data_IF_858633431465
#
_entry.id   IF_858633431465
#
_cell.length_a   1.000
_cell.length_b   1.000
_cell.length_c   1.000
_cell.angle_alpha   90.00
_cell.angle_beta   90.00
_cell.angle_gamma   90.00
#
_symmetry.space_group_name_H-M   'P 1'
#
loop_
_entity.id
_entity.type
_entity.pdbx_description
1 polymer ?
#
# COMPACT_ATOMS: atom_id res chain seq x y z
N UNK A 1 0.68 17.63 -2.69
CA UNK A 1 1.85 18.16 -2.23
C UNK A 1 1.69 16.95 -1.38
N UNK A 2 2.93 16.51 -0.90
CA UNK A 2 2.59 15.10 -0.15
C UNK A 2 3.01 16.04 1.24
N UNK A 3 2.18 14.82 2.45
CA UNK A 3 1.15 15.33 3.63
C UNK A 3 2.78 14.77 4.64
N UNK A 4 3.51 15.53 5.18
CA UNK A 4 4.36 15.15 6.18
C UNK A 4 3.77 15.10 7.49
N UNK A 5 4.72 14.05 8.00
CA UNK A 5 3.90 13.50 9.65
C UNK A 5 4.30 14.56 10.54
N UNK A 6 3.71 14.50 11.92
CA UNK A 6 4.04 15.32 12.32
C UNK A 6 5.22 15.27 13.88
N UNK A 7 6.03 15.59 14.20
CA UNK A 7 7.03 15.44 15.13
C UNK A 7 6.59 15.19 16.68
N UNK A 8 5.50 16.03 16.63
CA UNK A 8 5.01 16.35 18.41
C UNK A 8 3.82 15.29 18.45
N UNK A 9 4.34 14.39 18.62
CA UNK A 9 2.91 12.99 18.58
C UNK A 9 3.91 12.18 19.90
N UNK A 10 2.25 12.01 20.41
CA UNK A 10 3.09 11.16 21.97
C UNK A 10 2.06 9.45 21.96
N UNK A 11 3.22 9.10 21.87
CA UNK A 11 3.38 7.41 21.74
C UNK A 11 3.14 7.13 23.11
N UNK A 12 1.81 7.19 23.82
CA UNK A 12 1.94 6.46 25.18
C UNK A 12 0.66 5.05 25.02
N UNK A 13 1.04 4.59 23.86
CA UNK A 13 0.33 3.43 23.91
C UNK A 13 -1.00 3.45 24.01
N UNK A 14 -1.91 4.28 24.27
CA UNK A 14 -3.62 4.46 24.17
C UNK A 14 -3.60 5.19 22.52
N UNK A 15 -4.60 4.72 21.48
CA UNK A 15 -5.57 5.47 21.10
C UNK A 15 -4.41 5.54 19.09
N UNK A 16 -4.96 6.93 18.55
CA UNK A 16 -3.78 7.17 17.62
C UNK A 16 -3.05 7.81 17.84
N UNK A 17 -1.43 7.84 17.65
CA UNK A 17 -0.92 9.20 18.33
C UNK A 17 -0.58 10.36 17.06
N UNK A 18 -1.49 10.22 15.87
CA UNK A 18 -1.78 11.29 14.86
C UNK A 18 -2.70 12.45 15.74
N UNK A 19 -3.59 11.90 16.96
CA UNK A 19 -4.61 12.48 17.30
C UNK A 19 -4.01 13.24 18.46
N UNK A 20 -2.91 12.82 18.91
CA UNK A 20 -2.21 14.07 19.87
C UNK A 20 -1.54 15.32 19.45
N UNK A 21 -1.39 15.10 18.03
CA UNK A 21 -0.41 16.74 17.38
C UNK A 21 -1.83 17.76 17.13
N UNK A 22 -2.25 18.48 17.81
CA UNK A 22 -2.77 19.79 17.15
C UNK A 22 -2.78 20.19 15.77
N UNK A 23 -1.21 20.44 15.55
CA UNK A 23 -0.28 21.23 14.94
C UNK A 23 -0.98 20.54 13.05
N UNK A 24 -1.13 18.81 13.00
CA UNK A 24 -1.43 18.11 12.41
C UNK A 24 -2.90 17.81 12.15
N UNK A 25 -3.58 18.12 12.81
CA UNK A 25 -5.63 17.98 13.53
C UNK A 25 -5.88 19.17 12.71
N UNK A 26 -5.24 20.03 12.94
CA UNK A 26 -6.25 21.54 12.71
C UNK A 26 -5.37 22.31 11.45
N UNK A 27 -5.93 22.45 10.17
CA UNK A 27 -5.99 22.85 8.72
C UNK A 27 -6.90 23.54 8.26
N UNK A 28 -6.25 23.97 7.61
CA UNK A 28 -7.32 24.89 6.49
C UNK A 28 -7.81 23.99 5.15
N UNK A 29 -8.65 23.84 4.81
CA UNK A 29 -9.88 22.99 3.83
C UNK A 29 -8.71 23.41 2.10
N UNK A 30 -8.42 22.75 1.69
CA UNK A 30 -7.63 23.03 0.72
C UNK A 30 -8.57 23.48 -0.66
N UNK A 31 -9.63 23.38 -0.87
CA UNK A 31 -11.27 23.83 -1.48
C UNK A 31 -11.57 25.30 -1.53
N UNK A 32 -11.28 25.70 -0.26
CA UNK A 32 -12.39 27.27 0.82
C UNK A 32 -11.60 27.51 1.37
N UNK A 33 -10.42 26.93 2.10
CA UNK A 33 -9.69 27.91 2.61
C UNK A 33 -10.51 27.84 4.31
N UNK A 34 -11.83 27.43 4.86
CA UNK A 34 -12.11 27.41 5.72
C UNK A 34 -11.53 26.28 6.76
N UNK A 35 -11.65 26.63 8.37
CA UNK A 35 -10.99 25.68 9.13
C UNK A 35 -11.65 24.46 8.63
N UNK A 36 -10.70 23.29 9.18
CA UNK A 36 -10.82 22.11 8.73
C UNK A 36 -10.46 20.86 9.48
N UNK A 37 -10.58 19.56 10.00
CA UNK A 37 -10.25 18.92 10.81
C UNK A 37 -9.04 17.83 9.66
N UNK A 38 -8.02 17.65 10.08
CA UNK A 38 -7.48 16.39 8.86
C UNK A 38 -7.89 15.11 10.03
N UNK A 39 -8.07 14.12 8.90
CA UNK A 39 -8.24 12.66 8.97
C UNK A 39 -6.87 12.53 9.74
N UNK A 40 -7.23 11.40 10.58
CA UNK A 40 -6.08 10.65 11.13
C UNK A 40 -5.82 9.41 11.22
N UNK A 41 -6.89 8.40 10.60
CA UNK A 41 -6.74 7.36 10.57
C UNK A 41 -6.11 7.53 9.12
N UNK A 42 -4.54 5.94 9.34
CA UNK A 42 -4.04 6.27 7.98
C UNK A 42 -4.23 5.12 6.87
N UNK A 43 -4.15 4.37 5.90
CA UNK A 43 -4.41 3.55 5.24
C UNK A 43 -4.53 1.93 5.85
N UNK A 44 -4.86 1.35 5.05
CA UNK A 44 -4.57 0.26 4.84
C UNK A 44 -3.07 -0.27 4.86
N UNK A 45 -2.16 -1.30 5.70
CA UNK A 45 -1.17 -1.57 4.99
C UNK A 45 -0.67 -2.30 3.46
N UNK A 46 -2.11 -2.79 3.01
CA UNK A 46 -2.22 -3.53 2.05
C UNK A 46 -2.13 -2.47 0.45
N UNK A 47 -2.51 -1.24 1.36
CA UNK A 47 -2.94 -0.18 -0.02
C UNK A 47 -1.17 -0.12 -0.87
N UNK A 48 -0.35 -0.09 -0.18
CA UNK A 48 0.73 0.27 -1.08
C UNK A 48 1.03 -1.57 -1.78
N UNK A 49 1.24 -1.97 -1.12
CA UNK A 49 1.82 -3.37 -2.11
C UNK A 49 0.81 -4.09 -2.77
N UNK A 50 -0.29 -3.47 -2.93
CA UNK A 50 -1.70 -3.82 -4.17
C UNK A 50 -1.33 -3.22 -5.19
N UNK A 51 -0.20 -2.60 -5.73
CA UNK A 51 0.45 -1.85 -6.65
C UNK A 51 1.94 -1.78 -7.02
N UNK A 52 2.67 -2.02 -6.22
CA UNK A 52 3.83 -1.92 -5.86
C UNK A 52 4.79 -2.62 -7.13
N UNK A 53 4.62 -3.52 -7.64
CA UNK A 53 4.82 -4.18 -9.19
C UNK A 53 4.85 -2.90 -10.24
N UNK A 54 4.09 -2.18 -10.24
CA UNK A 54 3.23 -1.20 -11.48
C UNK A 54 4.22 -0.28 -11.10
N UNK A 55 4.26 0.59 -9.65
CA UNK A 55 5.20 1.03 -9.56
C UNK A 55 6.89 1.51 -9.91
N UNK A 56 7.43 -0.03 -9.35
CA UNK A 56 8.52 -0.59 -10.22
C UNK A 56 8.61 -0.53 -11.71
N UNK A 57 8.11 -0.65 -12.33
CA UNK A 57 7.79 -0.53 -13.79
C UNK A 57 8.45 0.76 -14.24
N UNK A 58 8.69 1.93 -13.48
CA UNK A 58 9.23 3.04 -13.66
C UNK A 58 9.62 4.06 -12.07
N UNK A 59 10.53 3.20 -11.54
CA UNK A 59 10.65 3.50 -9.75
C UNK A 59 11.33 5.38 -9.63
N UNK A 60 11.45 5.73 -11.19
CA UNK A 60 12.29 7.06 -10.87
C UNK A 60 11.23 8.15 -11.36
N UNK A 61 10.12 7.64 -11.48
CA UNK A 61 9.17 8.94 -11.95
C UNK A 61 8.65 9.55 -10.46
N UNK A 62 8.81 11.27 -10.87
CA UNK A 62 8.05 11.88 -9.22
C UNK A 62 6.30 12.64 -9.56
N UNK A 63 6.02 12.51 -11.28
CA UNK A 63 4.78 13.56 -11.17
C UNK A 63 3.65 12.55 -11.55
N UNK A 64 3.92 11.10 -11.57
CA UNK A 64 2.95 10.51 -11.48
C UNK A 64 3.28 9.10 -10.75
N UNK A 65 2.04 8.45 -10.31
CA UNK A 65 1.99 7.01 -9.73
C UNK A 65 3.07 5.58 -10.39
N UNK A 66 3.22 5.99 -12.07
CA UNK A 66 3.88 4.84 -13.23
C UNK A 66 3.56 5.60 -14.14
N UNK A 67 4.56 5.77 -15.24
CA UNK A 67 4.14 5.99 -16.45
C UNK A 67 3.20 4.62 -17.29
N UNK A 68 2.35 5.07 -17.75
CA UNK A 68 1.51 4.21 -17.98
C UNK A 68 1.50 3.24 -19.53
N UNK A 69 2.55 4.07 -20.34
CA UNK A 69 3.54 3.11 -21.59
C UNK A 69 4.56 2.58 -20.93
N UNK A 70 5.72 2.26 -20.15
CA UNK A 70 5.84 1.86 -19.52
C UNK A 70 5.38 0.74 -18.53
N UNK A 71 4.62 0.90 -17.81
CA UNK A 71 2.98 0.30 -17.24
C UNK A 71 3.07 -1.23 -18.20
N UNK A 72 2.55 -0.90 -19.27
CA UNK A 72 1.99 -1.60 -20.36
C UNK A 72 2.78 -2.33 -21.15
N UNK A 73 4.23 -2.07 -21.09
CA UNK A 73 5.30 -3.23 -21.82
C UNK A 73 5.83 -3.50 -20.83
N UNK A 74 6.23 -3.73 -19.31
CA UNK A 74 6.82 -4.30 -18.94
C UNK A 74 5.90 -5.49 -18.04
N UNK A 75 4.48 -5.24 -17.58
CA UNK A 75 3.29 -5.76 -17.80
C UNK A 75 2.82 -6.89 -18.55
N UNK A 76 2.33 -8.20 -17.84
CA UNK A 76 2.11 -8.67 -16.94
C UNK A 76 3.55 -9.52 -16.07
N UNK A 77 3.78 -9.40 -14.75
CA UNK A 77 4.65 -10.20 -14.36
C UNK A 77 4.96 -11.86 -14.66
N UNK A 78 5.89 -11.90 -15.12
CA UNK A 78 6.01 -13.38 -15.75
C UNK A 78 5.21 -14.73 -14.75
N UNK A 79 6.15 -14.53 -13.61
CA UNK A 79 6.32 -15.17 -12.60
C UNK A 79 6.15 -14.94 -11.13
N UNK A 80 5.35 -15.22 -10.58
CA UNK A 80 5.04 -14.15 -8.77
C UNK A 80 4.77 -15.55 -7.66
N UNK A 81 5.42 -15.92 -7.06
CA UNK A 81 5.87 -16.55 -5.84
C UNK A 81 5.58 -15.67 -4.71
N UNK A 82 4.75 -16.46 -3.98
CA UNK A 82 4.63 -16.15 -2.30
C UNK A 82 3.92 -17.34 -1.28
N UNK A 83 3.86 -16.99 -0.24
CA UNK A 83 2.86 -17.34 0.82
C UNK A 83 1.31 -17.85 0.44
N UNK A 84 0.96 -18.75 0.42
CA UNK A 84 -0.20 -19.58 0.23
C UNK A 84 -1.17 -18.30 1.28
N UNK A 85 -0.77 -18.02 2.44
CA UNK A 85 -1.72 -17.04 3.30
C UNK A 85 -2.34 -15.61 2.53
N UNK A 86 -0.81 -15.28 1.39
CA UNK A 86 -1.40 -14.50 1.13
C UNK A 86 -2.97 -14.08 -0.93
N UNK A 87 -3.38 -15.41 -0.86
CA UNK A 87 -4.43 -15.89 -1.29
C UNK A 87 -5.73 -15.02 -0.99
N UNK A 88 -5.84 -14.91 0.44
CA UNK A 88 -6.95 -14.33 1.07
C UNK A 88 -6.21 -12.67 1.34
N UNK A 89 -5.36 -12.40 0.97
CA UNK A 89 -4.76 -11.29 1.45
C UNK A 89 -4.50 -10.18 0.26
N UNK A 90 -3.33 -10.25 0.17
CA UNK A 90 -2.39 -9.22 -0.84
C UNK A 90 -2.90 -9.69 -1.86
N UNK A 91 -2.91 -11.00 -2.48
CA UNK A 91 -3.48 -11.25 -4.21
C UNK A 91 -4.97 -10.90 -4.27
N UNK A 92 -5.85 -10.74 -3.59
CA UNK A 92 -7.07 -10.09 -3.86
C UNK A 92 -6.93 -8.55 -3.99
N UNK A 93 -6.27 -7.63 -3.03
CA UNK A 93 -5.86 -6.76 -3.06
C UNK A 93 -4.80 -6.28 -4.53
N UNK A 94 -4.02 -6.84 -4.82
CA UNK A 94 -3.22 -6.92 -6.17
C UNK A 94 -4.22 -6.81 -7.27
N UNK A 95 -5.44 -7.96 -7.19
CA UNK A 95 -5.98 -8.17 -8.18
C UNK A 95 -7.43 -6.66 -8.41
N UNK A 96 -7.77 -6.91 -7.58
CA UNK A 96 -8.52 -5.57 -7.63
C UNK A 96 -8.12 -4.14 -7.98
N UNK A 97 -6.76 -3.63 -7.32
CA UNK A 97 -6.66 -2.00 -7.54
C UNK A 97 -6.05 -2.46 -9.03
N UNK A 98 -5.16 -3.27 -9.86
CA UNK A 98 -4.82 -3.57 -10.82
C UNK A 98 -5.94 -3.40 -11.69
N UNK A 99 -7.45 -4.09 -11.95
CA UNK A 99 -8.60 -3.88 -12.27
C UNK A 99 -9.23 -2.31 -12.08
N UNK A 100 -9.01 -1.72 -11.40
CA UNK A 100 -9.25 -0.38 -10.94
C UNK A 100 -8.74 0.73 -11.64
N UNK A 101 -7.40 0.44 -11.45
CA UNK A 101 -6.55 1.16 -12.20
C UNK A 101 -6.41 1.15 -13.88
N UNK A 102 -7.22 0.24 -14.57
CA UNK A 102 -7.19 0.00 -15.58
C UNK A 102 -8.98 0.73 -15.90
N UNK A 103 -9.32 0.56 -15.04
CA UNK A 103 -11.05 1.36 -15.30
C UNK A 103 -10.65 2.42 -15.22
N UNK A 104 -10.26 2.95 -15.10
CA UNK A 104 -10.19 4.92 -14.70
C UNK A 104 -8.78 5.34 -15.52
N UNK A 105 -8.17 4.25 -16.79
CA UNK A 105 -7.48 4.16 -17.81
C UNK A 105 -6.12 4.58 -17.45
N UNK A 106 -5.46 3.93 -16.34
CA UNK A 106 -4.19 4.28 -15.88
C UNK A 106 -3.27 3.30 -16.81
N UNK A 107 -3.52 2.03 -17.19
CA UNK A 107 -2.79 0.98 -18.06
C UNK A 107 -4.34 0.33 -18.72
N UNK A 108 -3.85 -0.91 -19.22
CA UNK A 108 -4.26 -1.30 -20.19
C UNK A 108 -4.76 -3.10 -19.86
N UNK A 109 -3.98 -3.44 -18.32
CA UNK A 109 -3.55 -4.61 -18.18
C UNK A 109 -4.90 -5.04 -17.02
N UNK A 110 -5.04 -6.70 -17.40
CA UNK A 110 -6.58 -7.27 -16.75
C UNK A 110 -6.00 -7.49 -15.29
N UNK A 111 -5.08 -8.96 -15.38
CA UNK A 111 -4.30 -9.44 -14.40
C UNK A 111 -3.06 -8.94 -14.44
N UNK A 112 -2.90 -8.89 -12.85
CA UNK A 112 -0.97 -8.73 -12.54
C UNK A 112 0.13 -9.66 -12.82
N UNK A 113 -0.18 -10.93 -12.67
CA UNK A 113 0.49 -11.96 -12.48
C UNK A 113 -0.22 -13.19 -13.87
N UNK A 114 0.66 -13.44 -14.79
CA UNK A 114 0.77 -14.63 -15.78
C UNK A 114 0.38 -15.76 -15.11
N UNK A 115 1.65 -16.15 -14.28
CA UNK A 115 1.75 -17.45 -13.50
C UNK A 115 1.93 -17.27 -11.66
N UNK A 116 1.23 -17.84 -10.88
CA UNK A 116 1.47 -17.88 -9.35
C UNK A 116 1.49 -19.07 -9.17
N UNK A 117 2.86 -19.00 -7.94
CA UNK A 117 3.06 -19.81 -7.37
C UNK A 117 2.79 -19.63 -5.90
N UNK A 118 1.42 -20.05 -5.01
CA UNK A 118 1.83 -21.04 -3.59
C UNK A 118 2.47 -20.96 -2.89
N UNK A 119 3.58 -21.10 -2.50
CA UNK A 119 4.35 -22.15 -1.47
C UNK A 119 3.85 -22.40 -0.42
N UNK A 120 4.30 -23.49 0.10
CA UNK A 120 4.04 -23.84 1.49
C UNK A 120 5.14 -23.07 2.48
N UNK A 121 3.68 -23.49 3.99
CA UNK A 121 4.63 -22.59 5.14
C UNK A 121 6.60 -22.85 5.33
N UNK A 122 6.76 -21.83 5.81
CA UNK A 122 8.00 -22.25 5.88
C UNK A 122 8.49 -21.99 7.19
N UNK A 123 8.90 -23.47 7.82
CA UNK A 123 8.78 -23.11 9.72
C UNK A 123 10.21 -23.81 10.14
N UNK A 124 10.50 -23.42 11.26
CA UNK A 124 11.92 -23.58 11.92
C UNK A 124 11.32 -24.32 13.10
N UNK A 125 12.09 -25.37 13.26
CA UNK A 125 12.36 -25.70 14.98
C UNK A 125 12.28 -24.44 15.94
N UNK A 126 11.60 -24.07 16.93
CA UNK A 126 12.06 -23.03 17.92
C UNK A 126 12.47 -24.17 19.18
N UNK A 127 13.75 -24.12 20.38
CA UNK A 127 13.36 -24.09 21.43
C UNK A 127 12.40 -23.54 22.53
N UNK A 128 11.43 -24.79 22.90
CA UNK A 128 10.45 -24.09 23.78
C UNK A 128 10.86 -24.84 25.34
N UNK A 129 10.50 -23.56 26.24
CA UNK A 129 10.74 -24.34 27.91
C UNK A 129 9.37 -24.33 28.30
N UNK A 130 9.01 -25.77 28.77
CA UNK A 130 7.73 -25.74 29.27
C UNK A 130 7.46 -24.94 31.07
N UNK A 131 8.53 -24.43 31.01
CA UNK A 131 8.33 -24.24 32.61
C UNK A 131 8.55 -22.24 32.75
N UNK A 132 8.98 -21.52 31.67
CA UNK A 132 9.39 -20.01 30.95
C UNK A 132 8.85 -19.78 30.01
#
# INVERSE_FOLDING_TARGET
MPVELPRDVIFDGKGNPLETSESFIHVECPKCGADAKRETDTMDTFVDSSWYFLRYTDSMQNEACFNPEVANHWMNVDFYCGGIEHAQMHLIYARFWTKALRDIGLHNIDEPFNELLCQGMVNKAAPWCSTC
#
